data_IF_756801894649
#
_entry.id   IF_756801894649
#
_cell.length_a   1.000
_cell.length_b   1.000
_cell.length_c   1.000
_cell.angle_alpha   90.00
_cell.angle_beta   90.00
_cell.angle_gamma   90.00
#
_symmetry.space_group_name_H-M   'P 1'
#
loop_
_entity.id
_entity.type
_entity.pdbx_description
1 polymer ?
#
# COMPACT_ATOMS: atom_id res chain seq x y z
N UNK A 1 -2.30 10.89 -5.77
CA UNK A 1 -0.76 10.88 -5.46
C UNK A 1 0.19 10.17 -6.22
N UNK A 2 1.02 10.15 -6.60
CA UNK A 2 2.21 9.54 -6.87
C UNK A 2 2.86 8.63 -6.05
N UNK A 3 4.17 8.08 -5.73
CA UNK A 3 4.70 8.20 -4.48
C UNK A 3 5.27 6.60 -4.95
N UNK A 4 6.65 6.83 -4.59
CA UNK A 4 7.79 5.73 -5.31
C UNK A 4 7.83 4.65 -4.16
N UNK A 5 7.88 3.35 -3.45
CA UNK A 5 7.76 2.80 -2.52
C UNK A 5 9.12 1.90 -2.80
N UNK A 6 9.85 1.33 -1.84
CA UNK A 6 10.69 0.89 -1.92
C UNK A 6 10.72 -0.38 -1.17
N UNK A 7 10.90 -1.67 -1.33
CA UNK A 7 10.86 -2.79 -0.70
C UNK A 7 11.98 -3.98 -0.78
N UNK A 8 12.18 -4.74 0.01
CA UNK A 8 12.64 -5.66 0.25
C UNK A 8 12.02 -7.02 -0.68
N UNK A 9 12.01 -7.57 -1.62
CA UNK A 9 11.78 -8.62 -2.15
C UNK A 9 12.90 -9.89 -2.74
N UNK A 10 12.42 -11.01 -1.91
CA UNK A 10 13.45 -12.47 -2.23
C UNK A 10 14.76 -11.88 -1.89
N UNK A 11 15.21 -10.80 -1.13
CA UNK A 11 16.52 -10.42 -0.61
C UNK A 11 16.76 -9.60 -1.81
N UNK A 12 16.39 -9.20 -2.76
CA UNK A 12 16.82 -7.71 -4.02
C UNK A 12 15.36 -6.82 -3.62
N UNK A 13 16.05 -5.73 -4.25
CA UNK A 13 15.29 -4.62 -3.98
C UNK A 13 14.76 -4.11 -5.38
N UNK A 14 12.98 -3.89 -4.72
CA UNK A 14 12.06 -3.83 -5.57
C UNK A 14 11.60 -2.45 -5.70
N UNK A 15 11.26 -1.34 -6.64
CA UNK A 15 10.89 -0.59 -6.13
C UNK A 15 9.44 -0.72 -7.19
N UNK A 16 8.26 0.14 -6.56
CA UNK A 16 6.78 -0.09 -6.87
C UNK A 16 6.87 1.64 -7.02
N UNK A 17 6.46 1.93 -8.46
CA UNK A 17 5.63 3.40 -8.54
C UNK A 17 3.90 3.61 -8.10
N UNK A 18 4.09 3.96 -6.47
CA UNK A 18 2.41 3.73 -5.83
C UNK A 18 1.65 5.17 -6.51
N UNK A 19 0.30 5.02 -6.98
CA UNK A 19 -0.57 5.83 -7.89
C UNK A 19 -1.53 5.56 -6.10
N UNK A 20 -1.85 6.85 -5.61
CA UNK A 20 -3.16 6.98 -4.19
C UNK A 20 -4.02 7.23 -5.08
N UNK A 21 -5.26 6.14 -5.04
CA UNK A 21 -6.40 6.71 -5.48
C UNK A 21 -7.36 7.29 -4.17
N UNK A 22 -8.67 7.62 -4.89
CA UNK A 22 -9.66 8.18 -3.65
C UNK A 22 -10.07 6.79 -2.79
N UNK A 23 -10.40 6.75 -1.97
CA UNK A 23 -11.08 5.79 -1.44
C UNK A 23 -10.46 4.86 -0.39
N UNK A 24 -8.47 5.48 -0.56
CA UNK A 24 -7.73 4.28 0.55
C UNK A 24 -7.40 3.38 -0.74
N UNK A 25 -7.66 3.37 -1.63
CA UNK A 25 -6.76 2.03 -2.96
C UNK A 25 -5.81 2.95 -3.46
N UNK A 26 -4.80 1.69 -3.60
CA UNK A 26 -3.46 2.32 -3.76
C UNK A 26 -3.13 1.27 -5.04
N UNK A 27 -2.73 1.45 -6.31
CA UNK A 27 -1.93 1.11 -7.26
C UNK A 27 -1.00 1.31 -7.66
N UNK A 28 -0.02 -0.40 -6.84
CA UNK A 28 1.41 -0.35 -7.12
C UNK A 28 1.95 -1.33 -8.54
N UNK A 29 2.43 -0.31 -9.09
CA UNK A 29 3.36 -0.64 -10.54
C UNK A 29 5.18 -0.97 -10.15
N UNK A 30 5.50 -1.70 -10.76
CA UNK A 30 7.35 -2.42 -10.51
C UNK A 30 7.80 -1.67 -10.97
N UNK A 31 8.49 -0.40 -11.23
CA UNK A 31 9.32 0.54 -12.00
C UNK A 31 10.53 0.01 -11.85
N UNK A 32 11.28 -0.94 -11.07
CA UNK A 32 12.54 -1.35 -11.20
C UNK A 32 12.94 -2.98 -10.12
N UNK A 33 13.21 -3.92 -10.44
CA UNK A 33 13.87 -4.69 -9.58
C UNK A 33 15.58 -5.35 -9.62
N UNK A 34 16.04 -5.25 -9.01
CA UNK A 34 17.65 -5.83 -9.30
C UNK A 34 18.06 -7.29 -8.76
N UNK A 35 16.76 -8.40 -8.34
CA UNK A 35 16.77 -9.47 -8.33
C UNK A 35 17.03 -10.18 -8.99
N UNK A 36 17.01 -11.64 -9.39
CA UNK A 36 16.95 -12.51 -10.46
C UNK A 36 15.67 -12.63 -10.98
N UNK A 37 15.67 -13.00 -12.56
CA UNK A 37 14.57 -12.55 -13.06
C UNK A 37 13.41 -13.73 -12.83
N UNK A 38 13.38 -14.63 -12.39
CA UNK A 38 12.55 -16.33 -12.21
C UNK A 38 12.19 -16.04 -10.56
N UNK A 39 12.62 -14.46 -9.84
CA UNK A 39 11.94 -14.63 -8.48
C UNK A 39 11.64 -13.16 -8.75
N UNK A 40 11.11 -12.74 -9.93
CA UNK A 40 10.56 -11.32 -9.87
C UNK A 40 9.12 -11.07 -9.41
N UNK A 41 8.87 -9.79 -8.39
CA UNK A 41 7.60 -9.76 -7.58
C UNK A 41 6.73 -9.16 -8.59
N UNK A 42 5.49 -9.40 -8.58
CA UNK A 42 4.46 -9.16 -9.13
C UNK A 42 4.73 -7.77 -9.85
N UNK A 43 4.12 -7.23 -11.23
CA UNK A 43 4.66 -6.46 -11.74
C UNK A 43 3.08 -5.00 -11.82
N UNK A 44 2.34 -5.37 -11.22
CA UNK A 44 0.88 -4.89 -11.12
C UNK A 44 0.68 -5.32 -9.49
N UNK A 45 0.09 -4.66 -8.54
CA UNK A 45 -0.45 -4.86 -7.55
C UNK A 45 -1.63 -3.83 -7.12
N UNK A 46 -2.57 -4.40 -6.83
CA UNK A 46 -4.00 -3.57 -6.40
C UNK A 46 -3.85 -3.89 -4.59
N UNK A 47 -3.25 -2.64 -3.87
CA UNK A 47 -3.59 -2.50 -2.71
C UNK A 47 -4.30 -1.92 -1.65
N UNK A 48 -5.07 -2.27 -0.85
CA UNK A 48 -6.46 -1.34 -0.24
C UNK A 48 -5.89 -1.24 1.45
N UNK A 49 -6.37 -0.42 2.14
CA UNK A 49 -5.85 -0.60 3.53
C UNK A 49 -7.32 -0.71 4.46
N UNK A 50 -7.03 -1.84 4.93
CA UNK A 50 -8.00 -2.41 5.95
C UNK A 50 -7.85 -2.60 7.14
N UNK A 51 -8.25 -1.50 7.82
CA UNK A 51 -7.69 -1.72 9.08
C UNK A 51 -6.32 -1.08 9.32
N UNK A 52 -5.63 -1.73 10.38
CA UNK A 52 -4.69 -1.74 10.53
C UNK A 52 -3.23 -2.28 9.55
N UNK A 53 -3.86 -3.24 8.72
CA UNK A 53 -3.31 -4.30 7.08
C UNK A 53 -3.98 -3.41 5.90
N UNK A 54 -2.34 -4.08 5.01
CA UNK A 54 -2.71 -3.30 3.93
C UNK A 54 -2.88 -4.70 3.21
N UNK A 55 -3.94 -5.06 2.43
CA UNK A 55 -4.14 -5.98 1.70
C UNK A 55 -4.61 -6.26 0.48
N UNK A 56 -3.96 -7.18 -0.27
CA UNK A 56 -3.91 -7.04 -2.16
C UNK A 56 -5.10 -8.30 -2.49
N UNK A 57 -5.12 -7.53 -3.60
CA UNK A 57 -6.01 -8.64 -4.54
C UNK A 57 -5.33 -9.68 -4.96
N UNK A 58 -4.12 -9.95 -5.32
CA UNK A 58 -3.26 -11.17 -6.54
C UNK A 58 -2.29 -11.31 -5.02
N UNK A 59 -3.13 -11.83 -3.62
CA UNK A 59 -2.89 -12.72 -2.59
C UNK A 59 -1.78 -12.82 -2.22
N UNK A 60 -0.84 -11.54 -2.71
CA UNK A 60 0.58 -11.12 -1.92
C UNK A 60 0.69 -10.22 -0.58
N UNK A 61 0.27 -10.85 0.21
CA UNK A 61 -0.07 -10.40 1.63
C UNK A 61 1.32 -9.59 2.12
N UNK A 62 2.26 -9.83 2.47
CA UNK A 62 3.33 -9.41 2.87
C UNK A 62 3.66 -8.78 2.25
N UNK A 63 3.82 -8.35 0.94
CA UNK A 63 4.27 -7.04 -0.45
C UNK A 63 3.17 -6.16 -0.01
N UNK A 64 1.87 -6.24 -0.02
CA UNK A 64 1.27 -5.48 0.26
C UNK A 64 1.38 -4.49 1.64
N UNK A 65 1.00 -5.70 2.66
CA UNK A 65 2.19 -4.77 3.63
C UNK A 65 3.56 -3.84 3.87
N UNK A 66 4.56 -4.12 3.43
CA UNK A 66 5.55 -3.63 2.81
C UNK A 66 5.47 -2.49 2.00
N UNK A 67 4.80 -2.62 0.54
CA UNK A 67 4.33 -1.63 -0.31
C UNK A 67 3.52 -0.70 0.76
N UNK A 68 2.59 -0.98 1.84
CA UNK A 68 1.47 -0.11 2.30
C UNK A 68 2.31 0.87 3.60
N UNK A 69 3.01 0.29 4.29
CA UNK A 69 4.10 0.70 5.35
C UNK A 69 4.82 1.89 4.74
N UNK A 70 5.55 1.29 3.45
CA UNK A 70 6.47 2.16 2.75
C UNK A 70 6.04 3.45 2.49
N UNK A 71 4.64 3.36 1.75
CA UNK A 71 3.36 4.84 1.33
C UNK A 71 3.22 5.65 3.01
N UNK A 72 2.94 4.91 4.10
CA UNK A 72 2.47 4.97 5.04
C UNK A 72 3.76 6.43 5.78
N UNK A 73 4.73 5.95 5.51
CA UNK A 73 6.00 6.77 5.74
C UNK A 73 6.17 8.00 5.04
N UNK A 74 5.82 7.73 3.98
CA UNK A 74 5.99 8.98 2.80
C UNK A 74 4.95 10.06 2.30
N UNK A 75 3.72 9.73 2.92
CA UNK A 75 2.12 10.11 2.85
C UNK A 75 1.79 10.50 3.57
N UNK A 76 1.22 11.95 4.59
CA UNK A 76 0.81 12.29 5.21
C UNK A 76 -0.86 11.56 5.65
N UNK A 77 -0.86 10.92 7.00
CA UNK A 77 -1.97 10.08 7.00
C UNK A 77 -3.22 10.51 6.77
N UNK A 78 -3.22 11.90 6.68
CA UNK A 78 -4.52 12.77 6.42
C UNK A 78 -5.38 12.32 4.99
N UNK A 79 -4.27 12.05 3.48
CA UNK A 79 -4.36 11.58 2.46
C UNK A 79 -5.37 10.13 2.63
N UNK A 80 -4.71 9.39 3.33
CA UNK A 80 -4.94 8.02 3.64
C UNK A 80 -6.15 7.45 4.07
N UNK A 81 -6.86 8.65 5.26
CA UNK A 81 -7.52 8.06 5.42
C UNK A 81 -8.63 8.96 5.55
N UNK A 82 -9.61 8.57 4.60
CA UNK A 82 -10.75 9.70 3.98
C UNK A 82 -11.65 8.62 4.21
N UNK A 83 -11.27 7.39 4.44
CA UNK A 83 -12.96 6.20 4.70
C UNK A 83 -12.59 5.85 6.21
N UNK A 84 -11.91 6.21 6.89
CA UNK A 84 -12.37 6.41 8.74
C UNK A 84 -13.43 7.54 9.07
N UNK A 85 -13.27 8.18 8.84
CA UNK A 85 -13.75 10.10 9.66
C UNK A 85 -15.56 9.70 9.24
N UNK A 86 -15.94 8.69 8.96
CA UNK A 86 -17.74 8.75 8.74
C UNK A 86 -17.58 7.90 9.91
N UNK A 87 -16.95 7.17 11.17
CA UNK A 87 -17.71 7.03 12.53
C UNK A 87 -17.84 8.25 13.22
N UNK A 88 -19.18 9.43 12.95
CA UNK A 88 -19.52 10.30 13.91
C UNK A 88 -19.91 9.18 15.32
N UNK A 89 -19.08 9.71 16.11
CA UNK A 89 -19.46 9.45 17.51
C UNK A 89 -20.81 9.73 18.02
N UNK A 90 -21.57 9.02 18.04
CA UNK A 90 -23.20 9.06 18.80
C UNK A 90 -22.64 8.37 20.25
N UNK A 91 -22.23 9.40 20.82
CA UNK A 91 -22.21 9.18 22.51
C UNK A 91 -23.58 9.57 23.26
N UNK A 92 -24.53 8.57 23.50
CA UNK A 92 -25.34 8.75 24.11
C UNK A 92 -25.34 9.49 25.34
N UNK A 93 -25.81 10.45 25.75
CA UNK A 93 -25.55 11.19 26.91
C UNK A 93 -26.34 10.30 27.99
N UNK A 94 -26.40 9.84 29.17
CA UNK A 94 -26.88 9.64 30.23
C UNK A 94 -26.94 10.48 31.53
#
# INVERSE_FOLDING_TARGET
MEVTAAVLYDGALAHYDVNIEREGVCVARLASYKGRNGQKPPEFLTIRKEGRHWISDEGSRNLAEDIGYAVEIKVPKDVMIETDRRRTGEHPAG
#
